data_IF_505109284877
#
_entry.id   IF_505109284877
#
_cell.length_a   1.000
_cell.length_b   1.000
_cell.length_c   1.000
_cell.angle_alpha   90.00
_cell.angle_beta   90.00
_cell.angle_gamma   90.00
#
_symmetry.space_group_name_H-M   'P 1'
#
loop_
_entity.id
_entity.type
_entity.pdbx_description
1 polymer ?
#
# COMPACT_ATOMS: atom_id res chain seq x y z
N UNK A 1 -32.08 -37.42 66.60
CA UNK A 1 -33.60 -36.75 65.30
C UNK A 1 -33.12 -37.38 64.29
N UNK A 2 -33.99 -38.37 63.97
CA UNK A 2 -34.93 -38.48 62.93
C UNK A 2 -34.81 -38.07 61.61
N UNK A 3 -35.37 -38.66 60.31
CA UNK A 3 -35.90 -39.67 59.79
C UNK A 3 -35.79 -39.79 58.42
N UNK A 4 -35.53 -40.51 57.62
CA UNK A 4 -35.99 -40.78 56.39
C UNK A 4 -36.38 -40.24 55.33
N UNK A 5 -35.71 -40.32 53.59
CA UNK A 5 -36.41 -41.45 52.97
C UNK A 5 -38.04 -41.07 52.43
N UNK A 6 -37.81 -40.69 51.50
CA UNK A 6 -39.35 -40.53 50.48
C UNK A 6 -38.54 -41.14 48.69
N UNK A 7 -38.55 -42.65 48.74
CA UNK A 7 -38.84 -42.97 47.39
C UNK A 7 -40.41 -43.79 47.25
N UNK A 8 -40.85 -43.63 46.14
CA UNK A 8 -41.97 -44.06 45.41
C UNK A 8 -43.29 -43.91 45.38
N UNK A 9 -44.02 -43.49 44.57
CA UNK A 9 -45.03 -43.43 43.88
C UNK A 9 -44.97 -43.64 42.24
N UNK A 10 -44.83 -44.60 41.66
CA UNK A 10 -45.60 -45.12 40.79
C UNK A 10 -46.78 -44.41 39.44
N UNK A 11 -46.12 -44.81 38.41
CA UNK A 11 -46.59 -45.83 37.64
C UNK A 11 -47.96 -45.25 36.87
N UNK A 12 -48.21 -45.00 35.48
CA UNK A 12 -49.85 -45.15 35.52
C UNK A 12 -49.04 -44.75 33.29
N UNK A 13 -49.54 -45.51 32.59
CA UNK A 13 -49.73 -45.44 31.06
C UNK A 13 -48.62 -45.30 30.44
N UNK A 14 -47.86 -46.62 30.25
CA UNK A 14 -47.63 -47.24 28.85
C UNK A 14 -49.04 -47.39 27.81
N UNK A 15 -49.09 -47.08 26.67
CA UNK A 15 -49.58 -47.15 25.41
C UNK A 15 -49.22 -46.95 24.52
N UNK A 16 -48.68 -46.73 23.42
CA UNK A 16 -48.97 -46.91 21.96
C UNK A 16 -49.32 -45.62 21.08
N UNK A 17 -48.37 -45.18 20.17
CA UNK A 17 -48.55 -45.82 19.07
C UNK A 17 -47.66 -44.90 17.70
N UNK A 18 -47.11 -46.03 16.99
CA UNK A 18 -46.21 -45.97 15.83
C UNK A 18 -46.15 -44.50 15.74
N UNK A 19 -44.68 -43.09 15.67
CA UNK A 19 -44.22 -42.72 15.07
C UNK A 19 -43.43 -43.25 13.92
N UNK A 20 -43.86 -43.57 12.22
CA UNK A 20 -43.38 -43.68 11.41
C UNK A 20 -41.95 -43.27 11.38
N UNK A 21 -40.89 -44.08 11.08
CA UNK A 21 -39.83 -43.60 10.13
C UNK A 21 -40.25 -42.80 9.09
N UNK A 22 -40.33 -41.69 8.52
CA UNK A 22 -40.26 -41.20 7.24
C UNK A 22 -38.61 -40.85 7.46
N UNK A 23 -38.30 -41.36 6.14
CA UNK A 23 -37.02 -41.29 5.53
C UNK A 23 -36.51 -39.84 5.44
N UNK A 24 -36.60 -38.98 6.11
CA UNK A 24 -36.04 -37.87 6.08
C UNK A 24 -35.05 -37.64 4.68
N UNK A 25 -35.04 -37.99 3.55
CA UNK A 25 -34.35 -37.64 2.39
C UNK A 25 -34.13 -35.77 3.04
N UNK A 26 -33.48 -35.16 3.61
CA UNK A 26 -33.17 -34.00 3.92
C UNK A 26 -32.62 -33.72 2.74
N UNK A 27 -33.01 -32.57 2.10
CA UNK A 27 -32.93 -31.89 1.27
C UNK A 27 -31.17 -31.02 1.53
N UNK A 28 -29.97 -31.45 0.99
CA UNK A 28 -28.25 -31.07 1.62
C UNK A 28 -28.38 -29.69 1.19
N UNK A 29 -29.33 -29.00 1.92
CA UNK A 29 -29.05 -27.44 1.19
C UNK A 29 -27.61 -27.12 1.45
N UNK A 30 -26.82 -26.83 0.29
CA UNK A 30 -25.24 -26.44 0.08
C UNK A 30 -25.32 -25.77 1.53
N UNK A 31 -24.57 -26.11 2.36
CA UNK A 31 -23.84 -25.17 4.23
C UNK A 31 -23.37 -23.72 2.98
N UNK A 32 -23.86 -22.71 3.56
CA UNK A 32 -23.40 -21.35 3.83
C UNK A 32 -22.00 -21.47 3.33
N UNK A 33 -21.29 -21.01 2.47
CA UNK A 33 -19.89 -20.59 2.12
C UNK A 33 -19.59 -19.44 2.56
N UNK A 34 -18.32 -19.69 3.40
CA UNK A 34 -18.54 -18.14 4.76
C UNK A 34 -17.15 -17.82 4.30
N UNK A 35 -16.69 -16.63 3.61
CA UNK A 35 -15.64 -16.14 3.02
C UNK A 35 -14.74 -15.37 4.17
N UNK A 36 -13.73 -15.22 4.18
CA UNK A 36 -13.24 -14.31 4.97
C UNK A 36 -12.62 -12.93 3.96
N UNK A 37 -12.49 -11.78 4.34
CA UNK A 37 -11.77 -10.68 3.46
C UNK A 37 -10.90 -10.33 4.22
N UNK A 38 -9.27 -9.99 3.63
CA UNK A 38 -7.90 -9.39 3.76
C UNK A 38 -8.16 -7.99 3.38
N UNK A 39 -7.58 -7.08 3.98
CA UNK A 39 -7.43 -5.50 3.24
C UNK A 39 -6.37 -4.90 3.84
N UNK A 40 -5.37 -4.71 3.20
CA UNK A 40 -4.53 -3.81 3.62
C UNK A 40 -3.37 -3.20 2.35
N UNK A 41 -2.24 -3.30 2.47
CA UNK A 41 -0.86 -2.34 1.67
C UNK A 41 -0.31 -3.81 1.15
N UNK A 42 0.06 -2.86 -0.33
CA UNK A 42 1.21 -3.42 -0.80
C UNK A 42 2.37 -2.45 -1.05
N UNK A 43 3.72 -2.03 -0.98
CA UNK A 43 4.82 -1.72 -1.45
C UNK A 43 6.11 -1.74 -2.41
N UNK A 44 6.45 -1.41 -3.34
CA UNK A 44 7.81 -1.88 -3.49
C UNK A 44 8.47 -0.14 -4.36
N UNK A 45 9.37 -0.74 -4.17
CA UNK A 45 11.10 0.21 -4.99
C UNK A 45 10.05 1.36 -5.80
N UNK A 46 9.01 1.21 -6.73
CA UNK A 46 8.47 2.12 -7.69
C UNK A 46 7.04 1.46 -7.70
N UNK A 47 6.25 1.26 -6.57
CA UNK A 47 4.78 0.93 -6.55
C UNK A 47 4.51 0.90 -4.79
N UNK A 48 3.17 1.60 -5.08
CA UNK A 48 2.28 1.64 -3.43
C UNK A 48 0.52 1.45 -3.52
N UNK A 49 0.07 0.89 -3.17
CA UNK A 49 -1.24 1.00 -3.20
C UNK A 49 -1.79 0.28 -1.27
N UNK A 50 -2.97 -0.37 -2.16
CA UNK A 50 -3.87 -1.30 -1.25
C UNK A 50 -4.07 -2.45 -2.22
N UNK A 51 -3.92 -3.63 -1.15
CA UNK A 51 -4.56 -5.04 -2.07
C UNK A 51 -6.01 -5.35 -1.14
N UNK A 52 -6.52 -6.54 -1.30
CA UNK A 52 -7.48 -6.78 -0.60
C UNK A 52 -7.66 -8.55 -1.63
N UNK A 53 -7.60 -9.61 -0.76
CA UNK A 53 -8.04 -10.72 -0.73
C UNK A 53 -9.52 -11.39 -0.04
N UNK A 54 -9.99 -12.17 -1.29
CA UNK A 54 -11.32 -12.92 -0.51
C UNK A 54 -10.66 -14.32 -0.66
N UNK A 55 -10.68 -14.69 1.10
CA UNK A 55 -10.46 -16.39 0.79
C UNK A 55 -12.05 -17.21 1.03
N UNK A 56 -11.84 -18.05 -0.04
CA UNK A 56 -13.35 -18.81 0.08
C UNK A 56 -12.62 -20.48 1.73
N UNK A 57 -14.22 -20.71 1.86
CA UNK A 57 -14.38 -21.66 2.72
C UNK A 57 -14.46 -23.24 1.34
N UNK A 58 -13.77 -23.92 1.96
CA UNK A 58 -14.60 -25.39 1.73
C UNK A 58 -16.06 -25.53 2.70
N UNK A 59 -17.27 -25.71 1.70
CA UNK A 59 -18.25 -26.28 2.13
C UNK A 59 -17.83 -27.14 3.47
N UNK A 60 -18.66 -27.16 4.68
CA UNK A 60 -18.30 -28.31 5.66
C UNK A 60 -18.94 -29.47 5.28
N UNK A 61 -18.46 -30.45 4.68
CA UNK A 61 -18.97 -32.08 4.57
C UNK A 61 -18.72 -32.40 6.50
N UNK A 62 -20.11 -32.56 7.01
CA UNK A 62 -20.09 -32.86 8.38
C UNK A 62 -18.92 -34.01 8.09
N UNK A 63 -17.91 -34.28 9.14
CA UNK A 63 -17.14 -35.62 9.37
C UNK A 63 -17.35 -36.30 10.11
N UNK A 64 -17.71 -37.25 10.60
CA UNK A 64 -18.44 -38.48 11.23
C UNK A 64 -17.05 -38.65 12.24
N UNK A 65 -16.08 -38.56 12.14
CA UNK A 65 -14.30 -38.41 12.47
C UNK A 65 -13.77 -37.41 12.54
N UNK A 66 -12.84 -36.94 13.47
CA UNK A 66 -12.22 -35.66 13.93
C UNK A 66 -11.01 -36.14 13.23
N UNK A 67 -11.07 -35.44 11.55
CA UNK A 67 -9.85 -35.34 11.12
C UNK A 67 -10.11 -33.89 10.31
N UNK A 68 -8.59 -33.23 10.41
CA UNK A 68 -8.09 -32.12 9.90
C UNK A 68 -8.29 -31.87 8.86
N UNK A 69 -8.89 -32.05 8.16
CA UNK A 69 -8.97 -31.86 6.40
C UNK A 69 -8.28 -30.41 6.01
N UNK A 70 -7.28 -31.06 5.57
CA UNK A 70 -6.02 -29.52 4.65
C UNK A 70 -7.23 -29.80 3.60
N UNK A 71 -7.33 -27.76 3.48
CA UNK A 71 -7.71 -27.93 2.29
C UNK A 71 -7.33 -26.83 1.81
N UNK A 72 -7.00 -26.53 0.48
CA UNK A 72 -6.54 -25.61 -0.75
C UNK A 72 -7.35 -24.60 -0.87
N UNK A 73 -8.33 -23.91 -0.17
CA UNK A 73 -8.91 -22.55 -0.18
C UNK A 73 -8.73 -21.70 -1.68
N UNK A 74 -9.62 -21.21 -2.74
CA UNK A 74 -9.76 -20.27 -3.56
C UNK A 74 -9.63 -19.08 -2.87
N UNK A 75 -8.91 -18.42 -3.17
CA UNK A 75 -8.78 -17.25 -3.22
C UNK A 75 -8.88 -15.91 -4.70
N UNK A 76 -9.68 -14.90 -4.39
CA UNK A 76 -9.82 -13.73 -5.79
C UNK A 76 -9.02 -12.70 -4.63
N UNK A 77 -8.25 -12.10 -5.47
CA UNK A 77 -7.86 -10.81 -5.25
C UNK A 77 -7.62 -9.38 -5.78
N UNK A 78 -7.85 -8.23 -5.45
CA UNK A 78 -7.75 -7.13 -6.33
C UNK A 78 -6.53 -5.84 -5.22
N UNK A 79 -5.44 -5.89 -6.70
CA UNK A 79 -5.02 -4.57 -6.33
C UNK A 79 -5.14 -3.30 -6.24
N UNK A 80 -4.88 -2.22 -5.80
CA UNK A 80 -5.13 -0.75 -6.53
C UNK A 80 -3.88 -0.09 -6.21
N UNK A 81 -3.66 0.04 -6.99
CA UNK A 81 -2.35 1.05 -7.04
C UNK A 81 -2.61 2.68 -6.83
N UNK A 82 -1.53 3.33 -6.41
CA UNK A 82 -1.69 4.42 -6.09
C UNK A 82 -1.73 5.61 -7.60
N UNK A 83 -1.59 5.04 -8.78
CA UNK A 83 -1.81 5.38 -10.01
C UNK A 83 -3.77 5.20 -10.21
N UNK A 84 -4.24 4.54 -9.38
CA UNK A 84 -5.53 4.08 -9.66
C UNK A 84 -5.58 3.21 -10.32
N UNK A 85 -4.62 2.52 -10.55
CA UNK A 85 -4.94 0.89 -11.99
C UNK A 85 -5.14 -0.01 -10.90
N UNK A 86 -6.34 -0.83 -11.16
CA UNK A 86 -6.74 -1.54 -10.71
C UNK A 86 -6.20 -2.89 -11.10
N UNK A 87 -6.09 -4.07 -10.21
CA UNK A 87 -5.45 -5.82 -10.95
C UNK A 87 -6.49 -6.88 -10.60
N UNK A 88 -6.81 -7.49 -11.07
CA UNK A 88 -7.68 -8.74 -10.13
C UNK A 88 -6.49 -9.86 -10.24
N UNK A 89 -6.59 -10.49 -8.91
CA UNK A 89 -6.00 -11.92 -8.61
C UNK A 89 -6.70 -12.81 -8.44
N UNK A 90 -6.01 -14.19 -8.90
CA UNK A 90 -6.89 -15.35 -8.29
C UNK A 90 -5.59 -16.56 -7.99
N UNK A 91 -6.09 -17.07 -6.97
CA UNK A 91 -5.02 -18.20 -6.29
C UNK A 91 -5.50 -19.05 -5.07
N UNK A 92 -4.62 -19.74 -4.01
CA UNK A 92 -5.31 -19.98 -2.93
C UNK A 92 -4.51 -20.54 -2.03
N UNK A 93 -5.23 -20.58 -0.75
CA UNK A 93 -4.75 -20.53 0.03
C UNK A 93 -4.58 -21.99 1.24
N UNK A 94 -3.48 -21.85 1.37
CA UNK A 94 -3.16 -23.55 2.29
C UNK A 94 -3.56 -23.36 3.37
N UNK A 95 -3.97 -24.16 3.97
CA UNK A 95 -5.13 -24.07 5.29
C UNK A 95 -3.49 -25.07 6.73
N UNK A 96 -2.78 -25.71 5.77
CA UNK A 96 -1.93 -26.93 6.33
C UNK A 96 -0.23 -25.46 6.49
N UNK A 97 -0.26 -24.97 5.97
CA UNK A 97 0.93 -24.42 6.13
C UNK A 97 0.67 -22.71 6.52
N UNK A 98 -0.21 -22.31 6.86
CA UNK A 98 -0.99 -21.03 6.75
C UNK A 98 -0.21 -20.64 5.22
N UNK A 99 -0.62 -20.58 4.43
CA UNK A 99 0.34 -19.92 3.22
C UNK A 99 -0.77 -19.29 2.18
N UNK A 100 -0.55 -18.20 1.64
CA UNK A 100 -0.98 -17.71 0.10
C UNK A 100 0.04 -17.51 -0.68
N UNK A 101 -0.92 -18.37 -2.12
CA UNK A 101 -0.48 -18.12 -3.26
C UNK A 101 -1.20 -17.54 -4.40
N UNK A 102 -1.08 -16.51 -4.71
CA UNK A 102 -2.32 -15.60 -5.56
C UNK A 102 -1.36 -14.83 -6.73
N UNK A 103 -1.75 -14.96 -8.00
CA UNK A 103 -1.31 -14.12 -9.37
C UNK A 103 -2.60 -13.48 -10.48
N UNK A 104 -2.10 -12.53 -11.26
CA UNK A 104 -2.35 -11.51 -11.87
C UNK A 104 -1.94 -10.71 -12.63
N UNK A 105 -2.35 -10.42 -14.04
CA UNK A 105 -2.00 -8.83 -14.01
C UNK A 105 -0.17 -8.80 -14.31
N UNK A 106 0.66 -9.70 -14.26
CA UNK A 106 2.12 -9.80 -14.35
C UNK A 106 2.67 -9.85 -12.96
N UNK A 107 1.66 -10.11 -11.82
CA UNK A 107 2.19 -9.85 -10.47
C UNK A 107 1.79 -11.52 -10.27
N UNK A 108 2.68 -11.83 -9.00
CA UNK A 108 2.81 -13.23 -8.18
C UNK A 108 3.14 -12.51 -7.01
N UNK A 109 1.87 -13.24 -5.57
CA UNK A 109 2.45 -12.91 -4.31
C UNK A 109 2.96 -14.44 -3.45
N UNK A 110 3.22 -14.38 -2.40
CA UNK A 110 3.61 -15.03 -1.60
C UNK A 110 3.26 -14.89 -0.70
N UNK A 111 2.81 -15.49 0.62
CA UNK A 111 2.94 -14.92 2.06
C UNK A 111 2.14 -15.99 3.01
N UNK A 112 2.09 -15.73 4.19
CA UNK A 112 1.82 -16.62 5.02
C UNK A 112 0.70 -15.38 6.48
N UNK A 113 0.35 -16.23 6.91
CA UNK A 113 -0.96 -16.09 7.93
C UNK A 113 -0.30 -15.93 9.64
N UNK A 114 -0.28 -14.80 9.97
CA UNK A 114 0.31 -14.82 10.91
C UNK A 114 -0.21 -14.34 11.84
N UNK A 115 -1.04 -14.58 13.42
CA UNK A 115 -1.45 -13.34 14.15
C UNK A 115 -2.61 -12.69 13.52
N UNK A 116 -3.71 -13.07 12.71
CA UNK A 116 -4.79 -12.57 12.08
C UNK A 116 -3.68 -11.76 10.63
N UNK A 117 -2.86 -11.59 10.61
CA UNK A 117 -2.11 -10.89 9.98
C UNK A 117 -1.95 -12.05 8.17
N UNK A 118 -1.81 -11.53 7.43
CA UNK A 118 -1.45 -11.91 6.53
C UNK A 118 -0.12 -11.30 5.74
N UNK A 119 1.07 -11.49 5.24
CA UNK A 119 2.56 -10.60 5.20
C UNK A 119 2.98 -11.50 4.25
N UNK A 120 3.68 -10.94 3.62
CA UNK A 120 4.52 -11.56 2.37
C UNK A 120 5.44 -10.83 1.10
N UNK A 121 5.46 -11.36 0.20
CA UNK A 121 6.66 -10.70 -0.67
C UNK A 121 5.79 -11.25 -1.85
N UNK A 122 5.73 -10.28 -2.74
CA UNK A 122 5.48 -9.75 -4.57
C UNK A 122 6.63 -10.22 -5.49
N UNK A 123 6.25 -10.63 -6.73
CA UNK A 123 7.12 -10.02 -7.98
C UNK A 123 6.11 -9.37 -8.92
N UNK A 124 6.34 -8.01 -9.56
CA UNK A 124 5.37 -7.82 -10.95
C UNK A 124 6.25 -7.18 -11.74
N UNK A 125 5.36 -6.09 -12.85
CA UNK A 125 6.04 -5.28 -13.60
C UNK A 125 7.08 -4.24 -13.47
N UNK A 126 6.85 -3.77 -12.03
CA UNK A 126 7.63 -2.96 -11.51
C UNK A 126 8.67 -2.95 -10.82
N UNK A 127 8.78 -4.73 -10.12
CA UNK A 127 9.76 -4.73 -9.58
C UNK A 127 9.50 -5.67 -8.43
N UNK A 128 10.15 -6.25 -7.38
CA UNK A 128 9.66 -7.00 -6.23
C UNK A 128 9.11 -6.19 -4.90
N UNK A 129 8.28 -6.28 -3.91
CA UNK A 129 7.92 -5.63 -3.31
C UNK A 129 7.20 -6.63 -1.71
N UNK A 130 6.49 -5.93 -1.21
CA UNK A 130 6.10 -6.49 0.27
C UNK A 130 4.60 -6.51 0.41
N UNK A 131 4.21 -6.99 0.88
CA UNK A 131 2.55 -6.86 1.26
C UNK A 131 2.33 -7.22 2.51
N UNK A 132 0.94 -6.89 3.16
CA UNK A 132 0.72 -6.71 4.54
C UNK A 132 -1.04 -6.53 4.60
N UNK A 133 -1.44 -7.55 5.06
CA UNK A 133 -3.18 -7.34 4.73
C UNK A 133 -3.54 -7.77 6.30
N UNK A 134 -4.83 -7.35 6.93
CA UNK A 134 -5.67 -7.80 8.37
C UNK A 134 -6.91 -8.45 7.62
N UNK A 135 -7.80 -9.23 8.62
CA UNK A 135 -9.02 -9.22 8.57
C UNK A 135 -10.23 -8.04 8.39
N UNK A 136 -10.06 -8.29 7.21
CA UNK A 136 -11.44 -7.05 7.20
C UNK A 136 -11.49 -6.69 5.95
N UNK A 137 -12.51 -5.96 5.60
CA UNK A 137 -13.24 -5.31 4.47
C UNK A 137 -12.71 -3.75 4.16
N UNK A 138 -11.96 -3.53 2.75
CA UNK A 138 -11.68 -1.66 2.92
C UNK A 138 -12.43 -0.93 3.63
N UNK A 139 -13.48 -0.90 3.90
CA UNK A 139 -14.56 0.19 4.79
C UNK A 139 -14.10 -0.12 6.08
N UNK A 140 -13.55 -1.24 6.47
CA UNK A 140 -13.41 -1.59 7.76
C UNK A 140 -11.30 -1.60 8.12
N UNK A 141 -10.84 -1.82 7.29
CA UNK A 141 -9.26 -1.48 7.41
C UNK A 141 -9.16 -0.50 6.54
N UNK A 142 -8.60 0.62 6.75
CA UNK A 142 -8.21 2.07 6.25
C UNK A 142 -6.49 1.93 5.85
N UNK A 143 -6.79 2.11 4.49
CA UNK A 143 -5.11 1.90 3.92
C UNK A 143 -4.20 2.92 3.84
N UNK A 144 -3.50 3.80 4.45
CA UNK A 144 -2.50 4.71 4.34
C UNK A 144 -1.37 4.78 3.68
N UNK A 145 -0.63 5.67 2.34
CA UNK A 145 0.10 5.39 1.31
C UNK A 145 0.90 6.63 1.58
N UNK A 146 2.32 6.69 1.52
CA UNK A 146 3.01 7.54 2.31
C UNK A 146 4.67 7.10 1.94
N UNK A 147 5.50 8.31 2.39
CA UNK A 147 6.79 8.49 2.35
C UNK A 147 7.41 8.54 3.38
N UNK A 148 8.77 8.28 3.94
CA UNK A 148 9.68 8.51 4.60
C UNK A 148 11.00 9.37 4.31
N UNK A 149 11.23 10.10 4.86
CA UNK A 149 12.54 10.66 4.64
C UNK A 149 13.85 11.24 5.82
N UNK A 150 14.80 10.60 5.89
CA UNK A 150 15.87 10.78 6.98
C UNK A 150 16.05 12.34 7.20
N UNK A 151 16.55 12.83 8.38
CA UNK A 151 16.62 14.33 8.37
C UNK A 151 17.98 15.14 7.71
N UNK A 152 18.90 14.18 7.47
CA UNK A 152 20.18 14.38 6.78
C UNK A 152 19.75 14.30 5.41
N UNK A 153 18.67 13.59 4.84
CA UNK A 153 18.25 13.13 3.71
C UNK A 153 18.99 11.94 2.99
N UNK A 154 19.82 11.36 3.72
CA UNK A 154 20.60 10.20 3.11
C UNK A 154 19.75 9.05 3.04
N UNK A 155 18.75 8.89 3.27
CA UNK A 155 17.98 7.88 3.10
C UNK A 155 16.29 8.60 2.90
N UNK A 156 15.43 7.54 1.97
CA UNK A 156 14.37 7.97 1.78
C UNK A 156 13.10 6.76 1.24
N UNK A 157 12.06 6.52 1.28
CA UNK A 157 11.37 5.76 0.85
C UNK A 157 9.68 5.55 0.71
N UNK A 158 9.41 4.47 0.71
CA UNK A 158 7.75 4.65 0.94
C UNK A 158 7.53 4.24 2.68
N UNK A 159 6.55 4.97 3.00
CA UNK A 159 5.77 4.17 4.16
C UNK A 159 4.54 3.90 3.73
N UNK A 160 3.63 2.97 4.30
CA UNK A 160 2.63 2.10 3.82
C UNK A 160 1.48 2.00 5.29
N UNK A 161 0.68 2.11 5.96
CA UNK A 161 -0.10 1.60 6.71
C UNK A 161 -1.34 1.04 6.62
N UNK A 162 -1.93 -0.11 7.30
CA UNK A 162 -3.40 -0.19 7.42
C UNK A 162 -3.68 -0.29 8.75
N UNK A 163 -4.57 0.56 8.80
CA UNK A 163 -5.24 0.53 10.39
C UNK A 163 -7.03 -0.13 10.33
N UNK A 164 -7.30 -1.09 11.53
CA UNK A 164 -8.37 -1.67 11.48
C UNK A 164 -8.69 -1.07 12.76
N UNK A 165 -9.36 -0.39 13.59
CA UNK A 165 -9.97 0.42 15.02
C UNK A 165 -8.61 1.18 15.15
N UNK A 166 -8.20 0.32 16.38
CA UNK A 166 -7.02 0.99 16.93
C UNK A 166 -5.61 0.04 16.47
N UNK A 167 -5.69 -0.96 15.69
CA UNK A 167 -4.67 -1.89 15.27
C UNK A 167 -4.26 -1.57 14.13
N UNK A 168 -2.67 -1.42 13.77
CA UNK A 168 -2.16 -0.88 12.95
C UNK A 168 -1.22 -2.06 12.23
N UNK A 169 -0.68 -2.53 11.37
CA UNK A 169 0.09 -3.01 10.39
C UNK A 169 0.65 -1.98 9.16
N UNK A 170 1.59 -1.95 8.84
CA UNK A 170 2.26 -1.77 7.74
C UNK A 170 3.98 -2.32 7.27
N UNK A 171 3.99 -1.53 6.53
CA UNK A 171 5.27 -1.92 5.60
C UNK A 171 6.95 -0.44 5.30
N UNK A 172 7.54 -0.47 5.04
CA UNK A 172 8.14 0.84 4.85
C UNK A 172 9.37 -0.22 3.77
N UNK A 173 9.72 0.92 2.31
CA UNK A 173 10.83 0.00 1.84
C UNK A 173 11.63 1.18 1.52
N UNK A 174 12.65 0.81 1.57
CA UNK A 174 14.30 1.94 1.15
C UNK A 174 13.87 1.73 -0.07
N UNK A 175 14.18 3.25 -0.78
CA UNK A 175 14.77 3.31 -2.11
C UNK A 175 16.10 3.32 -2.34
N UNK A 176 17.35 3.18 -1.31
CA UNK A 176 18.58 2.85 -1.17
C UNK A 176 19.00 2.00 -1.62
N UNK A 177 18.20 0.54 -1.13
CA UNK A 177 19.11 -0.27 -1.28
C UNK A 177 17.21 -1.60 -1.45
N UNK A 178 16.65 -1.06 -1.38
CA UNK A 178 14.99 -2.03 -1.46
C UNK A 178 14.41 -3.04 -0.53
N UNK A 179 15.13 -2.15 0.85
CA UNK A 179 15.30 -3.07 2.08
C UNK A 179 13.46 -2.53 2.16
N UNK A 180 13.05 -3.75 3.12
CA UNK A 180 11.43 -4.31 3.34
C UNK A 180 11.34 -4.86 4.58
N UNK A 181 10.78 -3.61 5.18
CA UNK A 181 11.22 -3.71 7.03
C UNK A 181 9.18 -3.79 7.31
N UNK A 182 9.10 -4.85 7.78
CA UNK A 182 7.23 -5.09 8.71
C UNK A 182 7.51 -4.25 9.79
N UNK A 183 6.08 -3.78 10.16
CA UNK A 183 5.13 -2.54 11.06
C UNK A 183 4.51 -3.48 11.84
N UNK A 184 4.08 -2.97 12.97
CA UNK A 184 3.08 -3.19 13.69
C UNK A 184 2.95 -2.15 14.74
N UNK A 185 1.72 -1.44 14.76
CA UNK A 185 1.45 -0.63 16.20
C UNK A 185 0.42 -0.38 16.65
N UNK A 186 -0.35 0.95 17.35
CA UNK A 186 -1.45 1.04 17.65
C UNK A 186 -1.78 2.71 17.74
N UNK A 187 -3.10 2.89 17.14
CA UNK A 187 -3.92 4.36 17.49
C UNK A 187 -4.63 4.05 18.71
N UNK A 188 -3.98 5.38 19.97
CA UNK A 188 -4.66 6.18 20.77
C UNK A 188 -5.21 7.34 20.74
N UNK A 189 -6.45 7.34 20.39
CA UNK A 189 -7.01 8.89 19.80
C UNK A 189 -6.67 9.18 18.63
N UNK A 190 -5.88 10.21 18.49
CA UNK A 190 -4.98 10.26 17.35
C UNK A 190 -3.56 10.34 17.16
N UNK A 191 -2.99 9.70 17.85
CA UNK A 191 -1.88 9.70 18.13
C UNK A 191 -1.69 7.87 17.82
N UNK A 192 -0.58 7.74 16.94
CA UNK A 192 -0.04 6.51 15.78
C UNK A 192 1.35 6.38 16.94
N UNK A 193 1.52 5.35 16.62
CA UNK A 193 2.81 4.58 18.00
C UNK A 193 3.47 3.37 17.01
N UNK A 194 4.46 2.96 16.14
CA UNK A 194 4.75 1.93 15.74
C UNK A 194 6.12 0.92 15.81
N UNK A 195 6.49 0.08 15.75
CA UNK A 195 7.32 -1.30 16.05
C UNK A 195 7.49 -1.67 14.81
N UNK A 196 8.60 -2.31 15.25
CA UNK A 196 9.19 -3.65 13.77
C UNK A 196 8.57 -4.78 14.61
N UNK A 197 8.11 -5.43 13.71
CA UNK A 197 7.46 -6.63 14.05
C UNK A 197 8.27 -7.88 14.58
N UNK A 198 9.82 -7.72 14.28
CA UNK A 198 10.85 -8.66 15.31
C UNK A 198 10.95 -7.55 16.76
N UNK A 199 10.98 -6.58 16.77
CA UNK A 199 10.76 -5.51 18.39
C UNK A 199 9.73 -5.05 18.41
N UNK A 200 9.09 -6.16 19.22
CA UNK A 200 7.43 -5.10 18.95
C UNK A 200 7.36 -4.41 20.63
N UNK A 201 8.82 -3.89 21.45
CA UNK A 201 8.70 -3.15 22.72
C UNK A 201 9.41 -2.08 22.00
N UNK A 202 9.98 -1.76 20.98
CA UNK A 202 10.80 -0.43 20.47
C UNK A 202 10.06 0.42 20.04
N UNK A 203 9.42 1.22 20.13
CA UNK A 203 9.11 2.43 19.87
C UNK A 203 10.11 3.26 17.82
N UNK A 204 9.67 2.96 17.03
CA UNK A 204 10.37 3.85 16.00
C UNK A 204 9.93 4.69 15.43
N UNK A 205 8.57 5.00 15.34
CA UNK A 205 8.26 6.15 14.97
C UNK A 205 6.58 6.38 16.11
N UNK A 206 6.17 7.33 15.87
CA UNK A 206 4.72 8.03 16.42
C UNK A 206 4.62 9.49 15.23
N UNK A 207 3.21 9.69 15.45
CA UNK A 207 2.52 10.77 14.51
C UNK A 207 1.22 11.23 15.11
N UNK A 208 0.76 11.61 14.25
CA UNK A 208 -0.61 11.98 14.20
C UNK A 208 -1.35 11.59 13.42
N UNK A 209 -2.72 10.91 13.30
CA UNK A 209 -3.70 10.62 12.73
C UNK A 209 -4.84 11.93 12.14
N UNK A 210 -4.94 12.49 11.43
CA UNK A 210 -6.13 13.73 11.00
C UNK A 210 -6.41 13.48 10.19
N UNK A 211 -7.76 13.21 10.14
CA UNK A 211 -9.07 12.63 9.12
C UNK A 211 -8.31 11.49 7.64
N UNK A 212 -7.91 12.26 6.96
CA UNK A 212 -7.32 11.12 5.67
C UNK A 212 -5.65 11.11 5.89
N UNK A 213 -4.99 11.97 6.18
CA UNK A 213 -3.52 12.20 6.40
C UNK A 213 -3.29 11.81 7.76
N UNK A 214 -2.23 11.26 7.59
CA UNK A 214 -1.07 11.42 8.74
C UNK A 214 0.51 11.79 8.50
N UNK A 215 0.82 12.34 9.75
CA UNK A 215 2.65 12.54 9.46
C UNK A 215 3.31 12.58 11.55
N UNK A 216 4.31 12.45 10.83
CA UNK A 216 4.97 12.21 12.43
C UNK A 216 6.89 12.11 12.13
N UNK A 217 7.44 11.57 13.21
CA UNK A 217 8.80 11.32 13.56
C UNK A 217 9.01 9.69 13.47
N UNK A 218 10.30 9.67 13.05
CA UNK A 218 10.63 7.94 13.08
C UNK A 218 12.25 8.51 14.18
N UNK A 219 12.53 7.45 14.59
CA UNK A 219 14.11 7.30 15.51
C UNK A 219 14.15 5.63 15.54
N UNK A 220 15.50 5.39 14.60
CA UNK A 220 15.40 3.83 14.68
C UNK A 220 17.36 4.01 14.92
N UNK A 221 17.61 3.56 16.09
CA UNK A 221 18.97 4.05 16.27
C UNK A 221 19.20 4.94 15.90
N UNK A 222 20.49 5.33 14.80
CA UNK A 222 21.29 6.34 14.63
C UNK A 222 20.26 7.11 13.38
N UNK A 223 19.28 6.20 12.63
CA UNK A 223 18.47 6.75 11.95
C UNK A 223 16.96 7.85 12.70
N UNK A 224 17.12 9.15 12.00
CA UNK A 224 15.75 9.76 12.68
C UNK A 224 15.48 10.44 11.42
N UNK A 225 14.04 10.69 11.17
CA UNK A 225 13.54 11.57 9.77
C UNK A 225 12.30 11.66 10.42
N UNK A 226 11.57 11.95 9.28
CA UNK A 226 9.95 12.44 9.20
C UNK A 226 9.67 11.64 8.05
N UNK A 227 7.81 11.29 8.21
CA UNK A 227 6.89 10.54 7.32
C UNK A 227 5.56 11.19 7.19
N UNK A 228 5.09 11.52 5.73
CA UNK A 228 4.11 11.49 5.96
C UNK A 228 3.16 10.48 4.94
N UNK A 229 1.66 10.38 5.12
CA UNK A 229 0.83 9.51 4.39
C UNK A 229 -0.45 9.82 3.82
N UNK A 230 -1.44 9.89 3.18
CA UNK A 230 -2.47 9.89 2.91
C UNK A 230 -3.33 8.76 2.53
N UNK A 231 -4.95 8.36 2.81
CA UNK A 231 -5.76 7.41 2.58
C UNK A 231 -5.33 6.62 1.10
N UNK A 232 -4.73 5.65 0.79
CA UNK A 232 -4.79 5.24 -0.76
C UNK A 232 -5.77 5.64 -1.39
N UNK A 233 -7.07 5.52 -1.38
CA UNK A 233 -8.40 5.51 -1.82
C UNK A 233 -8.77 6.77 -2.11
N UNK A 234 -7.96 7.73 -1.60
CA UNK A 234 -8.63 9.07 -1.62
C UNK A 234 -7.60 10.08 -2.06
N UNK A 235 -6.46 9.55 -2.81
CA UNK A 235 -5.78 9.89 -3.95
C UNK A 235 -6.58 10.02 -5.18
N UNK A 236 -7.43 11.38 -5.46
CA UNK A 236 -7.78 11.34 -7.05
C UNK A 236 -7.57 10.75 -7.59
N UNK A 237 -8.16 9.76 -8.27
CA UNK A 237 -7.43 9.17 -9.97
C UNK A 237 -7.08 10.83 -10.78
N UNK A 238 -5.84 11.05 -11.01
CA UNK A 238 -6.06 12.48 -12.04
C UNK A 238 -6.15 11.95 -13.14
N UNK A 239 -7.05 11.80 -13.63
CA UNK A 239 -7.65 11.77 -15.08
C UNK A 239 -7.42 13.12 -15.70
N UNK A 240 -6.70 13.45 -16.47
CA UNK A 240 -5.78 14.69 -17.06
C UNK A 240 -4.97 15.45 -16.28
N UNK A 241 -4.60 16.98 -17.11
CA UNK A 241 -3.64 16.85 -16.69
C UNK A 241 -3.08 17.53 -15.47
N UNK A 242 -2.43 17.19 -14.66
CA UNK A 242 -2.10 17.41 -13.07
C UNK A 242 -1.66 19.10 -12.56
N UNK A 243 -1.74 19.99 -13.88
CA UNK A 243 -0.89 21.28 -13.88
C UNK A 243 -1.77 22.09 -14.10
N UNK A 244 -3.16 22.14 -13.25
CA UNK A 244 -4.13 23.08 -13.21
C UNK A 244 -3.96 24.44 -12.83
N UNK A 245 -2.76 24.40 -12.14
CA UNK A 245 -2.12 25.61 -11.78
C UNK A 245 -0.81 25.61 -11.34
N UNK A 246 0.02 26.91 -12.03
CA UNK A 246 1.44 27.00 -11.98
C UNK A 246 2.22 26.54 -11.08
N UNK A 247 3.46 25.49 -11.33
CA UNK A 247 4.11 25.03 -10.32
C UNK A 247 5.00 24.99 -10.99
N UNK A 248 6.61 25.79 -10.29
CA UNK A 248 7.44 25.60 -10.62
C UNK A 248 8.56 24.28 -9.97
N UNK A 249 9.19 23.45 -10.70
CA UNK A 249 10.27 22.50 -10.53
C UNK A 249 11.72 22.97 -10.82
N UNK A 250 12.80 22.99 -9.78
CA UNK A 250 14.22 23.32 -10.28
C UNK A 250 14.60 21.95 -10.25
N UNK A 251 15.83 21.85 -10.99
CA UNK A 251 16.82 21.03 -10.95
C UNK A 251 18.34 21.33 -10.78
N UNK A 252 19.23 21.36 -10.02
CA UNK A 252 19.95 21.74 -9.57
C UNK A 252 21.42 20.14 -10.40
N UNK A 253 21.51 20.81 -11.32
CA UNK A 253 22.91 19.97 -11.93
C UNK A 253 24.35 20.76 -11.29
N UNK A 254 25.28 19.85 -11.63
CA UNK A 254 26.77 20.27 -11.12
C UNK A 254 27.37 21.32 -11.42
N UNK A 255 26.81 22.07 -12.85
CA UNK A 255 27.43 23.29 -13.41
C UNK A 255 26.13 23.62 -14.34
N UNK A 256 24.76 23.46 -14.44
CA UNK A 256 23.89 24.11 -15.31
C UNK A 256 22.70 24.01 -13.84
N UNK A 257 21.81 25.07 -13.82
CA UNK A 257 20.34 25.02 -12.83
C UNK A 257 19.65 24.79 -13.74
N UNK A 258 18.60 23.84 -13.99
CA UNK A 258 17.71 23.69 -15.28
C UNK A 258 16.28 23.97 -14.14
N UNK A 259 15.53 25.09 -14.76
CA UNK A 259 14.32 24.92 -14.06
C UNK A 259 12.97 24.65 -15.23
N UNK A 260 12.21 23.62 -14.80
CA UNK A 260 10.91 23.78 -15.76
C UNK A 260 9.83 24.01 -14.80
N UNK A 261 9.03 24.57 -15.52
CA UNK A 261 7.55 25.53 -14.86
C UNK A 261 6.84 24.92 -16.02
N UNK A 262 6.19 24.17 -14.76
CA UNK A 262 4.93 23.17 -15.17
C UNK A 262 3.29 23.81 -15.34
N UNK A 263 2.66 24.55 -16.34
CA UNK A 263 1.49 25.20 -16.70
C UNK A 263 0.62 24.72 -17.96
N UNK A 264 -0.74 24.46 -17.45
CA UNK A 264 -1.95 23.52 -17.67
C UNK A 264 -1.74 23.42 -19.27
N UNK A 265 -1.64 22.26 -20.16
CA UNK A 265 -1.57 21.54 -20.96
C UNK A 265 -0.43 21.84 -22.33
N UNK A 266 0.38 23.13 -22.24
CA UNK A 266 1.44 23.17 -22.83
C UNK A 266 2.38 23.68 -22.46
N UNK A 267 3.81 23.55 -22.51
CA UNK A 267 5.16 24.23 -22.24
C UNK A 267 5.54 24.58 -23.57
N UNK A 268 5.91 25.95 -24.20
CA UNK A 268 6.09 27.23 -24.91
C UNK A 268 7.60 27.69 -24.21
N UNK A 269 7.93 27.43 -23.43
CA UNK A 269 8.93 27.83 -22.42
C UNK A 269 9.36 27.20 -21.13
N UNK A 270 10.76 27.43 -21.01
CA UNK A 270 11.20 26.77 -19.64
C UNK A 270 12.29 27.65 -19.61
N UNK A 271 13.05 27.58 -18.18
CA UNK A 271 14.05 28.97 -17.91
C UNK A 271 15.24 28.15 -17.04
N UNK A 272 16.14 28.25 -17.75
CA UNK A 272 17.66 28.28 -17.87
C UNK A 272 18.13 29.16 -16.85
N UNK A 273 19.43 28.25 -16.18
CA UNK A 273 20.42 29.53 -15.51
C UNK A 273 21.93 28.47 -15.66
N UNK A 274 22.78 28.98 -16.33
CA UNK A 274 24.09 28.04 -16.28
C UNK A 274 24.97 28.75 -15.49
N UNK A 275 25.53 27.58 -14.56
CA UNK A 275 26.41 28.10 -13.41
C UNK A 275 27.51 29.35 -13.35
N UNK A 276 27.50 30.34 -12.82
CA UNK A 276 28.18 31.53 -12.97
C UNK A 276 27.31 32.37 -13.84
N UNK A 277 26.35 32.34 -14.21
CA UNK A 277 25.15 33.10 -14.54
C UNK A 277 24.39 33.93 -13.43
N UNK A 278 24.04 35.44 -13.56
CA UNK A 278 23.40 36.47 -12.85
C UNK A 278 21.96 36.07 -12.52
N UNK A 279 21.69 35.92 -13.56
CA UNK A 279 20.10 35.87 -13.75
C UNK A 279 19.74 34.79 -14.76
N UNK A 280 18.34 34.12 -15.07
CA UNK A 280 17.78 33.03 -16.25
C UNK A 280 17.44 33.70 -17.10
N UNK A 281 17.72 32.68 -17.85
CA UNK A 281 17.25 32.78 -18.93
C UNK A 281 16.17 31.96 -19.97
N UNK A 282 15.12 32.74 -20.47
CA UNK A 282 13.88 31.92 -20.78
C UNK A 282 14.46 31.21 -22.04
N UNK A 283 14.00 30.01 -22.10
CA UNK A 283 13.96 28.83 -23.57
C UNK A 283 12.95 29.02 -24.22
N UNK A 284 13.27 28.66 -25.27
CA UNK A 284 11.84 28.20 -26.14
C UNK A 284 11.52 27.37 -26.90
N UNK A 285 11.78 25.82 -26.59
CA UNK A 285 11.93 24.61 -27.34
C UNK A 285 10.73 23.84 -27.33
N UNK A 286 10.42 23.65 -28.44
CA UNK A 286 9.05 23.04 -28.44
C UNK A 286 8.43 22.12 -28.05
N UNK A 287 6.80 22.08 -28.35
CA UNK A 287 5.83 21.11 -27.63
C UNK A 287 6.44 19.31 -26.93
N UNK A 288 6.38 19.66 -25.87
CA UNK A 288 6.20 18.18 -24.98
C UNK A 288 5.51 17.71 -25.48
N UNK A 289 4.99 16.23 -25.30
CA UNK A 289 4.40 15.29 -25.25
C UNK A 289 4.55 14.73 -23.62
N UNK A 290 3.16 14.27 -23.36
CA UNK A 290 2.82 13.62 -21.90
C UNK A 290 2.45 11.93 -22.90
N UNK A 291 3.00 11.14 -21.82
CA UNK A 291 2.47 9.50 -22.02
C UNK A 291 2.43 8.81 -20.80
N UNK A 292 1.75 8.51 -20.35
CA UNK A 292 1.22 8.22 -19.50
C UNK A 292 2.10 8.51 -18.16
N UNK A 293 3.33 8.55 -17.57
CA UNK A 293 4.40 8.51 -16.38
C UNK A 293 5.39 8.98 -17.15
N UNK A 294 5.67 9.44 -18.29
CA UNK A 294 6.32 9.93 -19.08
C UNK A 294 6.24 11.17 -20.09
N UNK A 295 7.10 12.16 -19.68
CA UNK A 295 6.84 13.47 -20.52
C UNK A 295 8.40 13.36 -21.25
N UNK A 296 8.03 14.06 -22.52
CA UNK A 296 9.53 13.89 -23.01
C UNK A 296 10.17 15.96 -23.24
N UNK A 297 10.65 16.31 -23.08
CA UNK A 297 11.63 17.34 -23.04
C UNK A 297 12.61 17.82 -23.79
N UNK A 298 12.44 18.37 -25.30
CA UNK A 298 13.79 18.87 -25.83
C UNK A 298 14.74 19.59 -25.34
N UNK A 299 15.92 18.83 -24.57
CA UNK A 299 16.58 19.55 -24.00
C UNK A 299 18.11 19.52 -25.46
N UNK A 300 18.29 21.39 -25.49
CA UNK A 300 18.95 21.41 -26.96
C UNK A 300 18.36 20.57 -28.26
N UNK A 301 17.73 20.62 -28.33
CA UNK A 301 16.64 19.99 -29.53
C UNK A 301 16.48 18.72 -29.49
N UNK A 302 17.35 17.65 -28.79
CA UNK A 302 17.62 16.21 -28.65
C UNK A 302 16.14 16.08 -27.46
N UNK A 303 14.87 15.29 -28.00
CA UNK A 303 13.78 14.91 -27.35
C UNK A 303 14.23 13.78 -26.18
N UNK A 304 14.58 14.56 -24.87
CA UNK A 304 15.01 13.70 -23.67
C UNK A 304 13.67 13.04 -22.79
N UNK A 305 13.27 11.81 -22.73
CA UNK A 305 12.24 11.19 -21.77
C UNK A 305 12.62 11.64 -20.34
N UNK A 306 11.12 12.00 -19.72
CA UNK A 306 11.62 12.53 -18.13
C UNK A 306 10.92 11.43 -17.64
N UNK A 307 10.87 10.42 -16.36
CA UNK A 307 9.88 9.66 -15.68
C UNK A 307 9.47 10.50 -14.51
N UNK A 308 8.17 10.63 -14.08
CA UNK A 308 7.26 10.96 -13.15
C UNK A 308 6.72 10.88 -12.63
N UNK A 309 6.53 10.76 -11.11
CA UNK A 309 5.36 10.31 -10.06
C UNK A 309 4.64 11.13 -9.86
N UNK A 310 3.36 11.48 -9.47
CA UNK A 310 2.72 12.27 -8.68
C UNK A 310 2.89 11.55 -7.08
N UNK A 311 3.02 12.02 -5.89
CA UNK A 311 2.88 11.11 -4.96
C UNK A 311 1.69 12.31 -3.76
N UNK A 312 0.87 12.30 -3.93
CA UNK A 312 -0.27 13.37 -3.58
C UNK A 312 -0.31 14.63 -4.43
N UNK A 313 0.17 15.92 -3.45
CA UNK A 313 0.81 16.98 -3.99
C UNK A 313 1.74 17.19 -4.43
N UNK A 314 2.19 15.84 -4.24
CA UNK A 314 4.22 15.96 -4.71
C UNK A 314 4.82 15.39 -6.17
N UNK A 315 5.03 16.63 -7.19
CA UNK A 315 5.86 15.97 -8.08
C UNK A 315 7.11 15.82 -7.68
N UNK A 316 7.16 14.28 -8.28
CA UNK A 316 8.90 14.11 -8.28
C UNK A 316 9.85 13.65 -9.58
N UNK A 317 10.55 14.13 -10.03
CA UNK A 317 11.18 13.18 -11.32
C UNK A 317 12.44 12.41 -10.97
N UNK A 318 11.61 10.95 -11.21
CA UNK A 318 12.38 10.10 -10.40
C UNK A 318 13.87 9.31 -11.58
N UNK A 319 13.83 10.20 -12.96
CA UNK A 319 15.54 9.36 -13.57
C UNK A 319 15.51 10.95 -15.11
N UNK A 320 16.32 11.67 -14.47
CA UNK A 320 17.04 11.74 -16.19
C UNK A 320 17.73 10.80 -17.02
N UNK A 321 18.25 10.53 -17.82
CA UNK A 321 18.80 9.38 -18.76
C UNK A 321 20.49 10.08 -18.29
N UNK A 322 21.28 9.66 -17.89
CA UNK A 322 22.48 9.59 -17.35
C UNK A 322 23.09 10.94 -18.21
N UNK A 323 23.72 11.50 -17.51
CA UNK A 323 24.66 12.43 -18.49
C UNK A 323 26.27 11.48 -18.98
N UNK A 324 26.87 12.01 -19.73
CA UNK A 324 28.20 10.96 -19.50
C UNK A 324 28.94 10.64 -18.63
N UNK A 325 28.77 11.42 -17.23
CA UNK A 325 29.34 11.38 -16.08
C UNK A 325 29.19 10.56 -15.10
N UNK A 326 27.49 9.78 -15.08
CA UNK A 326 27.00 8.43 -14.64
C UNK A 326 26.85 8.69 -13.50
N UNK A 327 26.40 10.11 -12.76
CA UNK A 327 26.00 10.61 -11.49
C UNK A 327 24.74 10.96 -11.80
N UNK A 328 23.28 10.34 -11.09
CA UNK A 328 22.14 10.79 -10.85
C UNK A 328 21.96 11.05 -9.68
N UNK A 329 21.92 12.15 -8.79
CA UNK A 329 21.53 13.49 -8.19
C UNK A 329 20.69 14.36 -9.17
N UNK A 330 19.30 14.45 -8.05
CA UNK A 330 18.53 15.75 -8.23
C UNK A 330 18.57 16.13 -6.79
N UNK A 331 18.51 17.77 -6.22
CA UNK A 331 17.74 18.18 -5.51
C UNK A 331 17.02 18.93 -5.79
N UNK A 332 15.69 18.47 -5.30
CA UNK A 332 14.27 19.41 -5.79
C UNK A 332 14.08 20.68 -4.68
N UNK A 333 14.35 21.67 -5.41
CA UNK A 333 13.70 23.07 -4.49
C UNK A 333 12.72 23.15 -5.03
N UNK A 334 11.94 23.14 -3.97
CA UNK A 334 10.38 24.55 -4.08
C UNK A 334 11.00 25.75 -4.17
N UNK A 335 10.57 26.25 -5.06
CA UNK A 335 10.57 28.12 -4.48
C UNK A 335 9.41 28.93 -3.94
N UNK A 336 9.30 29.43 -3.30
CA UNK A 336 8.08 30.43 -2.43
C UNK A 336 8.50 32.15 -3.04
N UNK A 337 9.38 32.29 -4.07
CA UNK A 337 9.01 33.79 -4.76
C UNK A 337 9.75 33.67 -6.62
N UNK A 338 8.89 34.51 -7.27
CA UNK A 338 9.55 34.70 -8.18
C UNK A 338 10.79 35.00 -8.71
N UNK A 339 11.57 34.09 -9.26
CA UNK A 339 13.19 34.27 -9.48
C UNK A 339 13.91 35.67 -10.82
N UNK A 340 14.53 36.30 -10.74
CA UNK A 340 14.84 37.28 -11.15
C UNK A 340 15.69 36.61 -12.75
N UNK A 341 14.65 37.13 -13.51
CA UNK A 341 15.14 36.58 -15.09
C UNK A 341 16.14 37.63 -15.80
N UNK A 342 16.93 37.33 -16.45
CA UNK A 342 17.50 38.23 -17.43
C UNK A 342 16.93 38.96 -18.42
N UNK A 343 16.66 40.57 -18.60
CA UNK A 343 16.32 41.80 -19.51
C UNK A 343 15.92 40.42 -20.57
#
# INVERSE_FOLDING_TARGET
>A
MKFALSLISLLLCSALLFVGCTRDDSPTTPGNTTTTTYSGTIAGESESGSITFVVGSTAKVTPTVDVRLFALLTVTGTIKLSDGTSITLTGTFNTETDSIYVSGGGYSFAGKLSNGTISGVYTGPNGSGAFSVQAGTQGSVKVFCGTYIENDNSQSGLLNIALKDTVLTGLSISYSDGSKTFLIGTLSGSTITMYLTNQPAQVIATGTLSGVTASGTYSSGDDQGTWTMTLCDSIPQQSGNPFVNTKWVGFEDDGDSLRLEFTATNFSSYKRRVFGESCWTTKTDGAYSVSGNQFTVPINGTPTPLTYRIMGNIFVILSFPPGQDGRNWTKVNSFSSPLNVCP
#
